data_IF_656846584931
#
_entry.id   IF_656846584931
#
_cell.length_a   1.000
_cell.length_b   1.000
_cell.length_c   1.000
_cell.angle_alpha   90.00
_cell.angle_beta   90.00
_cell.angle_gamma   90.00
#
_symmetry.space_group_name_H-M   'P 1'
#
loop_
_entity.id
_entity.type
_entity.pdbx_description
1 polymer ?
#
# COMPACT_ATOMS: atom_id res chain seq x y z
N UNK A 1 -12.41 27.28 19.06
CA UNK A 1 -12.47 26.18 18.57
C UNK A 1 -14.01 26.73 17.65
N UNK A 2 -13.39 26.43 16.24
CA UNK A 2 -14.36 26.44 15.48
C UNK A 2 -15.02 24.44 15.51
N UNK A 3 -16.04 24.49 15.82
CA UNK A 3 -16.77 23.55 15.77
C UNK A 3 -17.46 23.20 14.29
N UNK A 4 -17.16 22.62 13.43
CA UNK A 4 -17.59 22.38 11.79
C UNK A 4 -19.12 21.96 12.78
N UNK A 5 -20.10 22.46 12.04
CA UNK A 5 -21.77 22.05 12.01
C UNK A 5 -22.03 20.87 11.18
N UNK A 6 -20.92 20.41 10.26
CA UNK A 6 -21.18 19.29 8.93
C UNK A 6 -20.43 17.90 9.52
N UNK A 7 -19.90 18.11 10.00
CA UNK A 7 -19.22 16.81 10.49
C UNK A 7 -19.53 15.64 11.39
N UNK A 8 -20.48 15.75 12.07
CA UNK A 8 -21.13 14.69 13.09
C UNK A 8 -21.88 13.81 12.32
N UNK A 9 -22.52 13.86 11.30
CA UNK A 9 -23.36 13.04 11.08
C UNK A 9 -23.00 12.46 9.65
N UNK A 10 -23.00 10.92 8.96
CA UNK A 10 -22.75 11.30 7.00
C UNK A 10 -23.75 11.54 6.45
N UNK A 11 -24.85 11.78 6.83
CA UNK A 11 -25.64 12.17 5.97
C UNK A 11 -26.13 13.80 5.50
N UNK A 12 -25.15 14.31 6.35
CA UNK A 12 -24.85 15.89 6.39
C UNK A 12 -23.62 16.55 5.17
N UNK A 13 -24.18 17.49 4.22
CA UNK A 13 -23.40 17.86 3.30
C UNK A 13 -23.03 19.16 3.61
N UNK A 14 -21.78 19.43 3.70
CA UNK A 14 -20.96 20.15 3.54
C UNK A 14 -21.08 21.42 2.56
N UNK A 15 -21.20 22.61 3.05
CA UNK A 15 -21.57 23.85 1.30
C UNK A 15 -20.68 23.84 0.40
N UNK A 16 -19.47 23.15 0.68
CA UNK A 16 -18.48 22.20 -0.39
C UNK A 16 -18.57 21.00 -1.18
N UNK A 17 -19.50 20.91 -0.75
CA UNK A 17 -20.37 19.40 -1.41
C UNK A 17 -19.06 18.18 -0.84
N UNK A 18 -18.81 18.27 0.31
CA UNK A 18 -17.99 17.34 0.98
C UNK A 18 -19.08 16.29 2.10
N UNK A 19 -18.66 15.22 2.15
CA UNK A 19 -18.81 14.38 3.50
C UNK A 19 -17.92 13.81 4.24
N UNK A 20 -18.02 15.15 5.40
CA UNK A 20 -16.82 14.74 6.63
C UNK A 20 -16.90 13.74 7.18
N UNK A 21 -17.63 13.13 7.65
CA UNK A 21 -17.85 11.10 8.28
C UNK A 21 -17.12 10.78 7.21
N UNK A 22 -16.88 10.49 5.83
CA UNK A 22 -16.47 9.74 5.23
C UNK A 22 -14.83 9.35 5.28
N UNK A 23 -14.67 10.93 5.20
CA UNK A 23 -13.38 11.39 4.94
C UNK A 23 -12.43 11.25 6.24
N UNK A 24 -13.39 11.13 7.41
CA UNK A 24 -12.75 10.86 8.37
C UNK A 24 -12.24 9.44 8.36
N UNK A 25 -13.29 8.96 7.99
CA UNK A 25 -13.03 7.11 7.97
C UNK A 25 -12.02 6.75 6.72
N UNK A 26 -11.31 7.80 6.37
CA UNK A 26 -10.83 7.78 5.03
C UNK A 26 -9.45 7.90 6.22
N UNK A 27 -9.23 9.08 6.60
CA UNK A 27 -7.66 9.07 7.76
C UNK A 27 -7.76 7.88 8.07
N UNK A 28 -8.63 6.84 8.86
CA UNK A 28 -8.87 5.87 9.88
C UNK A 28 -8.05 4.98 8.93
N UNK A 29 -8.06 4.98 7.91
CA UNK A 29 -7.44 3.97 6.84
C UNK A 29 -5.64 4.58 6.98
N UNK A 30 -5.35 5.24 6.84
CA UNK A 30 -4.26 5.98 6.88
C UNK A 30 -3.26 5.75 8.16
N UNK A 31 -4.10 5.42 9.30
CA UNK A 31 -3.57 5.73 10.84
C UNK A 31 -3.53 3.85 10.68
N UNK A 32 -4.05 2.74 9.88
CA UNK A 32 -3.45 1.49 10.24
C UNK A 32 -2.32 1.29 9.54
N UNK A 33 -1.96 0.42 10.20
CA UNK A 33 -0.09 -0.42 9.37
C UNK A 33 0.09 -0.53 7.82
N UNK A 34 0.90 -0.52 7.31
CA UNK A 34 0.84 -0.62 6.05
C UNK A 34 0.44 -1.99 4.97
N UNK A 35 -0.29 -2.32 4.50
CA UNK A 35 -0.41 -3.17 3.65
C UNK A 35 -0.53 -3.13 2.08
N UNK A 36 0.49 -4.25 1.20
CA UNK A 36 0.86 -3.48 -0.16
C UNK A 36 0.51 -5.20 -0.64
N UNK A 37 -0.21 -4.47 -1.85
CA UNK A 37 -0.48 -5.81 -3.00
C UNK A 37 -0.06 -5.66 -4.10
N UNK A 38 -0.01 -6.67 -4.62
CA UNK A 38 1.10 -6.73 -6.29
C UNK A 38 0.31 -8.05 -6.96
N UNK A 39 0.25 -7.49 -8.56
CA UNK A 39 0.00 -9.07 -9.50
C UNK A 39 0.41 -9.07 -10.61
N UNK A 40 0.78 -9.92 -11.03
CA UNK A 40 1.22 -10.27 -12.30
C UNK A 40 0.10 -10.90 -12.91
N UNK A 41 0.95 -11.13 -14.47
CA UNK A 41 -0.62 -12.25 -15.04
C UNK A 41 -1.22 -13.35 -14.23
N UNK A 42 -0.74 -14.07 -13.54
CA UNK A 42 -0.35 -15.23 -13.06
C UNK A 42 -0.99 -15.60 -11.58
N UNK A 43 -0.31 -14.36 -10.75
CA UNK A 43 -0.13 -14.76 -9.25
C UNK A 43 -0.97 -12.79 -8.73
N UNK A 44 -1.12 -12.99 -7.68
CA UNK A 44 -1.47 -11.70 -7.06
C UNK A 44 -0.74 -11.82 -5.41
N UNK A 45 -0.24 -11.04 -4.73
CA UNK A 45 0.40 -10.89 -3.86
C UNK A 45 -0.03 -10.18 -2.73
N UNK A 46 -0.57 -10.63 -1.39
CA UNK A 46 -0.76 -9.46 -0.46
C UNK A 46 0.45 -9.72 0.38
N UNK A 47 0.88 -8.38 0.78
CA UNK A 47 1.95 -7.81 2.07
C UNK A 47 1.65 -7.33 3.14
N UNK A 48 1.62 -7.50 4.49
CA UNK A 48 1.29 -6.39 5.38
C UNK A 48 2.34 -6.45 6.45
N UNK A 49 2.56 -5.16 6.88
CA UNK A 49 3.32 -5.14 8.24
C UNK A 49 2.37 -4.98 9.72
N UNK A 50 2.45 -6.49 10.92
CA UNK A 50 1.77 -6.49 11.57
C UNK A 50 2.91 -5.70 12.76
N UNK A 51 1.95 -4.59 13.16
CA UNK A 51 2.56 -4.52 14.51
C UNK A 51 1.95 -5.05 15.81
N UNK A 52 3.00 -5.44 16.60
CA UNK A 52 3.02 -5.42 18.46
C UNK A 52 2.43 -4.59 19.10
N UNK A 53 1.92 -4.74 19.93
CA UNK A 53 1.73 -3.41 20.98
C UNK A 53 2.86 -3.63 21.94
N UNK A 54 3.06 -4.54 22.22
CA UNK A 54 4.36 -5.03 23.11
C UNK A 54 5.52 -5.76 22.55
N UNK A 55 6.39 -6.10 23.14
CA UNK A 55 7.08 -7.22 22.73
C UNK A 55 6.96 -8.43 23.30
N UNK A 56 5.70 -8.43 24.38
CA UNK A 56 5.06 -9.95 25.14
C UNK A 56 3.40 -9.88 24.24
N UNK A 57 3.70 -9.17 23.46
CA UNK A 57 2.09 -8.92 22.86
C UNK A 57 2.41 -9.88 21.10
N UNK A 58 1.22 -10.57 21.14
CA UNK A 58 0.67 -11.25 19.59
C UNK A 58 0.93 -10.13 18.28
N UNK A 59 1.40 -10.45 17.49
CA UNK A 59 0.98 -10.15 15.95
C UNK A 59 0.33 -10.48 15.57
N UNK A 60 -1.01 -8.88 15.28
CA UNK A 60 -2.55 -8.78 15.21
C UNK A 60 -2.70 -9.30 13.41
N UNK A 61 -2.74 -10.48 13.31
CA UNK A 61 -2.89 -10.74 11.83
C UNK A 61 -3.69 -9.52 11.04
N UNK A 62 -3.47 -9.43 9.89
CA UNK A 62 -3.90 -8.33 8.60
C UNK A 62 -4.37 -8.70 7.73
N UNK A 63 -4.20 -10.01 7.24
CA UNK A 63 -4.39 -10.97 6.05
C UNK A 63 -5.51 -11.79 6.26
N UNK A 64 -6.45 -11.84 5.87
CA UNK A 64 -7.54 -13.65 6.22
C UNK A 64 -7.63 -13.80 4.75
N UNK A 65 -7.93 -15.29 4.63
CA UNK A 65 -8.07 -15.82 3.42
C UNK A 65 -10.02 -16.09 3.48
N UNK A 66 -10.48 -15.48 2.14
CA UNK A 66 -11.78 -15.33 2.22
C UNK A 66 -12.39 -16.56 1.56
N UNK A 67 -11.45 -17.70 0.57
CA UNK A 67 -11.85 -18.46 -0.03
C UNK A 67 -10.96 -19.19 -0.49
N UNK A 68 -10.78 -20.08 -1.30
CA UNK A 68 -9.48 -20.30 -2.10
C UNK A 68 -8.75 -20.09 -2.96
N UNK A 69 -9.39 -18.90 -4.15
CA UNK A 69 -9.10 -18.28 -4.98
C UNK A 69 -8.89 -17.06 -4.78
N UNK A 70 -9.36 -16.38 -3.18
CA UNK A 70 -9.67 -14.97 -2.47
C UNK A 70 -9.07 -14.77 -1.24
N UNK A 71 -8.78 -13.62 -1.21
CA UNK A 71 -8.12 -13.55 0.08
C UNK A 71 -7.91 -11.93 0.27
N UNK A 72 -7.67 -11.56 1.28
CA UNK A 72 -7.68 -9.51 1.86
C UNK A 72 -6.54 -9.44 3.14
N UNK A 73 -6.02 -8.30 2.82
CA UNK A 73 -5.70 -6.98 3.48
C UNK A 73 -6.21 -6.44 3.60
N UNK A 74 -6.05 -5.87 5.34
CA UNK A 74 -6.62 -4.74 6.08
C UNK A 74 -5.90 -3.61 6.33
N UNK A 75 -6.11 -2.34 6.66
CA UNK A 75 -5.58 -1.44 6.86
C UNK A 75 -6.63 -0.54 7.64
N UNK A 76 -6.66 0.18 9.03
CA UNK A 76 -7.50 0.27 9.56
C UNK A 76 -8.24 -0.13 10.74
N UNK A 77 -9.62 0.00 10.79
CA UNK A 77 -10.14 -0.62 12.23
C UNK A 77 -10.37 -2.24 12.17
N UNK A 78 -9.65 -3.19 12.85
CA UNK A 78 -9.76 -4.39 12.38
C UNK A 78 -11.11 -4.87 13.08
N UNK A 79 -11.66 -4.27 13.38
CA UNK A 79 -13.26 -4.80 14.07
C UNK A 79 -13.91 -4.91 12.55
N UNK A 80 -13.68 -3.81 11.93
CA UNK A 80 -14.51 -3.80 10.66
C UNK A 80 -13.93 -4.83 9.76
N UNK A 81 -12.76 -4.79 9.19
CA UNK A 81 -12.20 -5.69 8.59
C UNK A 81 -12.71 -7.07 8.82
N UNK A 82 -12.86 -7.47 9.88
CA UNK A 82 -13.05 -9.04 10.40
C UNK A 82 -14.57 -9.12 9.93
N UNK A 83 -15.59 -7.89 10.28
CA UNK A 83 -16.90 -7.83 9.74
C UNK A 83 -17.17 -8.15 8.26
N UNK A 84 -16.33 -7.25 7.67
CA UNK A 84 -16.01 -7.41 5.99
C UNK A 84 -15.79 -8.77 5.64
N UNK A 85 -14.72 -9.55 6.69
CA UNK A 85 -13.60 -10.20 5.71
C UNK A 85 -14.74 -11.56 5.67
N UNK A 86 -15.90 -11.61 6.98
CA UNK A 86 -16.93 -12.78 7.49
C UNK A 86 -17.56 -12.67 6.41
N UNK A 87 -18.73 -11.14 5.73
CA UNK A 87 -19.10 -11.10 4.90
C UNK A 87 -18.91 -11.21 3.10
N UNK A 88 -17.71 -11.39 3.30
CA UNK A 88 -17.27 -11.79 2.18
C UNK A 88 -17.10 -13.83 1.81
N UNK A 89 -17.11 -13.78 2.67
CA UNK A 89 -16.54 -15.57 3.08
C UNK A 89 -18.23 -16.18 2.93
N UNK A 90 -19.47 -15.06 3.03
CA UNK A 90 -20.00 -15.51 3.37
C UNK A 90 -21.06 -15.83 1.76
N UNK A 91 -20.58 -14.55 0.94
CA UNK A 91 -20.69 -14.21 -0.62
C UNK A 91 -20.47 -15.38 -1.31
N UNK A 92 -19.04 -15.74 -1.30
CA UNK A 92 -18.04 -16.91 -1.84
C UNK A 92 -18.51 -18.34 -1.31
N UNK A 93 -18.90 -18.58 -0.30
CA UNK A 93 -20.07 -19.78 0.06
C UNK A 93 -21.59 -19.90 -0.75
N UNK A 94 -22.01 -18.70 -0.67
CA UNK A 94 -22.97 -18.92 -1.07
C UNK A 94 -23.32 -19.16 -2.35
N UNK A 95 -22.34 -18.40 -3.42
CA UNK A 95 -22.21 -18.46 -5.15
C UNK A 95 -21.49 -19.36 -5.20
N UNK A 96 -21.01 -20.38 -4.37
CA UNK A 96 -20.28 -21.84 -4.59
C UNK A 96 -21.62 -22.84 -4.13
N UNK A 97 -22.29 -22.75 -3.48
CA UNK A 97 -23.11 -23.59 -2.91
C UNK A 97 -24.24 -23.15 -4.44
N UNK A 98 -24.51 -22.16 -4.71
CA UNK A 98 -25.92 -22.31 -6.11
C UNK A 98 -25.37 -22.48 -7.10
N UNK A 99 -24.14 -22.10 -7.26
CA UNK A 99 -23.61 -22.67 -9.22
C UNK A 99 -22.29 -23.15 -9.02
N UNK A 100 -22.39 -23.71 -8.02
CA UNK A 100 -20.80 -24.73 -8.11
C UNK A 100 -19.64 -24.61 -8.93
N UNK A 101 -19.47 -23.13 -8.81
CA UNK A 101 -18.81 -22.18 -9.09
C UNK A 101 -18.11 -21.30 -8.26
N UNK A 102 -16.50 -20.89 -8.42
CA UNK A 102 -15.99 -19.51 -8.18
C UNK A 102 -16.36 -18.78 -7.90
N UNK A 103 -16.54 -17.64 -7.47
CA UNK A 103 -17.31 -16.32 -7.51
C UNK A 103 -16.21 -15.23 -7.90
N UNK A 104 -16.05 -14.86 -9.22
CA UNK A 104 -15.37 -13.82 -9.92
C UNK A 104 -15.25 -12.78 -9.18
N UNK A 105 -13.87 -12.49 -9.25
CA UNK A 105 -13.27 -11.32 -8.13
C UNK A 105 -13.90 -10.32 -8.23
N UNK A 106 -14.16 -9.39 -9.70
CA UNK A 106 -14.85 -7.95 -9.58
C UNK A 106 -16.40 -8.02 -9.14
N UNK A 107 -16.94 -9.29 -9.40
CA UNK A 107 -18.09 -9.59 -8.83
C UNK A 107 -18.16 -9.34 -7.31
N UNK A 108 -17.37 -10.18 -6.45
CA UNK A 108 -16.98 -9.82 -5.19
C UNK A 108 -17.07 -8.34 -4.54
N UNK A 109 -16.29 -7.72 -5.21
CA UNK A 109 -15.72 -6.45 -5.09
C UNK A 109 -17.06 -5.40 -5.37
N UNK A 110 -17.77 -5.53 -6.15
CA UNK A 110 -19.36 -4.85 -6.57
C UNK A 110 -19.67 -4.73 -5.25
N UNK A 111 -20.15 -5.98 -4.73
CA UNK A 111 -21.09 -6.76 -3.35
C UNK A 111 -20.78 -6.10 -2.28
N UNK A 112 -19.46 -6.09 -2.17
CA UNK A 112 -18.38 -5.10 -0.91
C UNK A 112 -18.68 -3.74 -1.03
N UNK A 113 -18.34 -3.05 -2.10
CA UNK A 113 -18.94 -1.68 -2.20
C UNK A 113 -19.89 -1.64 -2.21
N UNK A 114 -21.13 -2.23 -2.61
CA UNK A 114 -22.33 -1.54 -2.13
C UNK A 114 -23.47 -1.39 -0.84
N UNK A 115 -22.35 -2.63 -0.11
CA UNK A 115 -22.73 -2.92 1.38
C UNK A 115 -21.88 -1.67 1.96
N UNK A 116 -20.69 -1.20 1.70
CA UNK A 116 -20.19 -0.04 2.21
C UNK A 116 -20.95 1.45 1.82
N UNK A 117 -21.13 1.43 0.92
CA UNK A 117 -22.21 2.35 0.50
C UNK A 117 -22.92 3.05 1.24
N UNK A 118 -24.18 1.70 1.50
CA UNK A 118 -25.28 1.72 1.94
C UNK A 118 -24.95 2.66 3.81
N UNK A 119 -23.69 2.50 3.99
CA UNK A 119 -23.17 2.38 5.56
C UNK A 119 -22.95 3.98 4.95
N UNK A 120 -22.56 5.02 3.94
CA UNK A 120 -22.29 6.44 3.77
C UNK A 120 -24.06 7.09 3.71
N UNK A 121 -24.96 6.87 3.39
CA UNK A 121 -26.39 7.18 3.27
C UNK A 121 -27.01 7.15 4.68
N UNK A 122 -26.75 5.84 5.34
CA UNK A 122 -27.94 5.88 6.51
C UNK A 122 -27.32 6.72 7.72
N UNK A 123 -28.49 7.53 8.50
CA UNK A 123 -27.92 8.74 9.38
C UNK A 123 -27.36 7.11 10.65
N UNK A 124 -28.08 6.51 11.14
CA UNK A 124 -27.77 5.60 12.43
C UNK A 124 -26.39 4.37 12.18
N UNK A 125 -26.16 4.58 10.67
CA UNK A 125 -24.84 3.66 10.65
C UNK A 125 -24.05 4.51 10.41
N UNK A 126 -21.90 4.30 10.30
CA UNK A 126 -21.44 4.91 10.10
C UNK A 126 -20.83 4.23 9.13
N UNK A 127 -20.03 4.68 8.08
CA UNK A 127 -18.87 4.33 7.52
C UNK A 127 -17.88 3.52 7.51
N UNK A 128 -17.53 2.25 7.26
CA UNK A 128 -16.58 1.15 7.94
C UNK A 128 -15.37 1.99 7.39
N UNK A 129 -14.84 2.21 8.54
CA UNK A 129 -12.73 2.87 9.13
C UNK A 129 -11.75 2.02 8.56
N UNK A 130 -12.25 0.92 7.72
CA UNK A 130 -10.92 0.19 6.97
C UNK A 130 -11.19 0.09 5.26
N UNK A 131 -9.62 0.65 4.68
CA UNK A 131 -9.26 -0.30 3.36
C UNK A 131 -9.41 -1.74 3.37
N UNK A 132 -9.28 -2.36 2.28
CA UNK A 132 -9.52 -3.51 1.91
C UNK A 132 -8.50 -3.57 0.46
N UNK A 133 -7.44 -4.15 0.90
CA UNK A 133 -6.92 -4.79 -0.73
C UNK A 133 -7.63 -6.13 -1.06
N UNK A 134 -7.99 -6.51 -2.01
CA UNK A 134 -8.38 -7.83 -2.14
C UNK A 134 -8.18 -8.25 -3.25
N UNK A 135 -7.15 -9.21 -3.39
CA UNK A 135 -6.46 -10.02 -4.15
C UNK A 135 -7.44 -11.70 -4.49
N UNK A 136 -7.12 -12.03 -5.61
CA UNK A 136 -7.59 -13.27 -6.10
C UNK A 136 -7.58 -13.57 -7.59
N UNK A 137 -7.86 -14.86 -8.24
CA UNK A 137 -7.41 -14.93 -9.23
C UNK A 137 -9.17 -15.81 -10.12
N UNK A 138 -9.32 -15.13 -10.80
CA UNK A 138 -10.24 -15.81 -11.87
C UNK A 138 -10.45 -16.43 -12.65
N UNK A 139 -10.81 -16.62 -13.74
CA UNK A 139 -10.93 -17.16 -15.22
C UNK A 139 -10.43 -15.73 -15.85
N UNK A 140 -10.63 -14.43 -16.35
CA UNK A 140 -9.78 -13.48 -16.44
C UNK A 140 -8.39 -12.81 -15.91
N UNK A 141 -7.62 -13.75 -15.05
CA UNK A 141 -6.31 -13.65 -14.61
C UNK A 141 -6.32 -13.15 -13.00
N UNK A 142 -4.86 -12.88 -12.81
CA UNK A 142 -4.95 -12.57 -11.62
C UNK A 142 -5.68 -10.55 -10.92
N UNK A 143 -6.24 -10.66 -10.18
CA UNK A 143 -6.85 -8.97 -10.10
C UNK A 143 -6.44 -8.96 -8.18
N UNK A 144 -6.40 -7.55 -8.63
CA UNK A 144 -5.88 -6.84 -7.07
C UNK A 144 -7.02 -5.57 -7.15
N UNK A 145 -7.67 -5.30 -5.99
CA UNK A 145 -8.75 -4.45 -5.75
C UNK A 145 -8.56 -3.60 -4.69
N UNK A 146 -8.76 -2.21 -5.04
CA UNK A 146 -8.88 -1.41 -3.70
C UNK A 146 -10.40 -0.99 -3.12
N UNK A 147 -10.94 -1.52 -2.06
CA UNK A 147 -12.13 -0.96 -1.37
C UNK A 147 -11.77 0.02 -0.38
N UNK A 148 -12.06 1.32 -0.67
CA UNK A 148 -12.04 2.42 0.35
C UNK A 148 -13.73 2.55 1.25
N UNK A 149 -13.20 3.30 2.45
CA UNK A 149 -14.46 3.73 3.04
C UNK A 149 -15.72 4.45 2.95
N UNK A 150 -15.37 5.13 1.32
CA UNK A 150 -16.04 6.23 0.88
C UNK A 150 -17.46 5.03 -0.03
N UNK A 151 -16.87 3.56 -0.16
CA UNK A 151 -17.91 2.58 -0.91
C UNK A 151 -17.39 2.63 -2.55
N UNK A 152 -16.45 3.65 -2.89
CA UNK A 152 -15.58 3.09 -4.03
C UNK A 152 -14.61 2.74 -4.22
N UNK A 153 -14.53 1.39 -5.12
CA UNK A 153 -13.62 0.69 -6.05
C UNK A 153 -12.45 1.02 -6.68
N UNK A 154 -11.31 0.07 -6.90
CA UNK A 154 -10.88 0.65 -7.73
C UNK A 154 -9.66 -0.84 -8.53
N UNK A 155 -9.41 -1.33 -9.61
CA UNK A 155 -8.82 -2.07 -10.37
C UNK A 155 -7.02 -1.52 -10.08
N UNK A 156 -6.30 -2.08 -9.37
CA UNK A 156 -5.06 -1.55 -9.71
C UNK A 156 -4.06 -2.90 -10.22
N UNK A 157 -2.64 -2.46 -10.27
CA UNK A 157 -1.42 -3.44 -11.08
C UNK A 157 -0.96 -3.85 -9.60
N UNK A 158 -0.47 -2.42 -8.54
CA UNK A 158 -0.29 -2.56 -7.51
C UNK A 158 -0.56 -1.50 -6.67
N UNK A 159 -0.83 -1.33 -5.52
CA UNK A 159 -1.18 -0.55 -4.48
C UNK A 159 -0.87 -0.79 -3.38
N UNK A 160 -0.43 0.54 -2.23
CA UNK A 160 -0.28 0.61 -1.27
C UNK A 160 -1.09 1.09 -0.15
N UNK A 161 -1.76 0.84 0.76
CA UNK A 161 -2.77 1.05 2.22
C UNK A 161 -1.79 1.34 3.24
N UNK A 162 -2.33 2.43 4.69
CA UNK A 162 -1.65 2.60 5.52
C UNK A 162 -0.63 3.37 5.88
N UNK A 163 -0.39 3.37 7.02
CA UNK A 163 0.71 4.38 7.43
C UNK A 163 1.74 4.13 6.64
N UNK A 164 2.57 5.41 6.24
CA UNK A 164 3.88 5.82 5.27
C UNK A 164 3.68 5.03 3.72
N UNK A 165 2.07 4.86 3.20
CA UNK A 165 2.19 3.63 2.20
C UNK A 165 3.01 4.38 0.88
N UNK A 166 2.62 6.42 1.25
CA UNK A 166 3.43 6.82 0.30
C UNK A 166 4.62 6.47 -0.30
N UNK A 167 5.30 6.25 0.29
CA UNK A 167 7.29 5.57 -0.05
C UNK A 167 6.85 4.00 -0.87
N UNK A 168 6.05 3.53 -0.60
CA UNK A 168 5.66 1.74 -0.93
C UNK A 168 5.16 2.40 -2.56
N UNK A 169 4.54 3.23 -2.15
CA UNK A 169 3.68 3.43 -3.51
C UNK A 169 4.31 4.22 -4.97
N UNK A 170 5.85 5.37 -4.33
CA UNK A 170 6.50 5.81 -4.96
C UNK A 170 7.55 4.42 -5.68
N UNK A 171 7.61 3.45 -5.00
CA UNK A 171 8.96 2.33 -5.38
C UNK A 171 7.77 1.52 -6.58
N UNK A 172 6.59 1.58 -6.63
CA UNK A 172 5.89 0.59 -7.29
C UNK A 172 5.39 0.99 -8.29
N UNK A 173 5.31 2.53 -8.44
CA UNK A 173 5.60 3.45 -9.71
C UNK A 173 6.63 3.34 -10.48
N UNK A 174 7.55 2.99 -10.19
CA UNK A 174 8.85 2.79 -10.70
C UNK A 174 8.98 1.59 -11.81
N UNK A 175 8.49 0.48 -10.94
CA UNK A 175 8.67 -0.77 -11.43
C UNK A 175 7.12 -1.50 -12.49
N UNK A 176 5.85 -0.77 -12.23
CA UNK A 176 4.54 -1.35 -12.70
C UNK A 176 4.51 -1.87 -13.37
N UNK A 177 5.02 -1.57 -14.73
CA UNK A 177 5.44 -1.81 -16.12
C UNK A 177 5.88 -3.12 -16.20
N UNK A 178 7.00 -3.52 -15.54
CA UNK A 178 7.30 -5.32 -15.39
C UNK A 178 6.65 -6.00 -14.77
N UNK A 179 5.85 -5.74 -13.99
CA UNK A 179 4.61 -6.49 -12.84
C UNK A 179 3.91 -7.54 -13.71
N UNK A 180 3.63 -7.32 -14.96
CA UNK A 180 2.54 -8.32 -15.71
C UNK A 180 3.48 -9.18 -16.20
N UNK A 181 5.01 -9.08 -16.12
CA UNK A 181 5.67 -10.25 -16.98
C UNK A 181 6.27 -11.14 -15.43
N UNK A 182 5.98 -10.93 -14.33
CA UNK A 182 6.74 -11.00 -13.15
C UNK A 182 6.46 -12.59 -13.22
N UNK A 183 7.61 -13.00 -12.76
CA UNK A 183 7.32 -14.58 -11.52
C UNK A 183 7.10 -14.73 -11.07
N UNK A 184 6.11 -15.37 -9.52
CA UNK A 184 5.77 -15.45 -8.28
C UNK A 184 6.93 -14.97 -7.42
N UNK A 185 8.15 -15.48 -7.81
CA UNK A 185 8.99 -14.78 -6.52
C UNK A 185 9.79 -14.06 -6.47
N UNK A 186 10.03 -13.30 -7.91
CA UNK A 186 10.23 -11.64 -8.09
C UNK A 186 9.01 -10.42 -7.86
N UNK A 187 7.32 -11.08 -8.15
CA UNK A 187 7.01 -10.33 -7.11
C UNK A 187 6.60 -10.36 -5.77
N UNK A 188 7.25 -11.54 -5.45
CA UNK A 188 7.44 -11.40 -3.53
C UNK A 188 8.04 -10.50 -3.34
N UNK A 189 9.59 -10.73 -3.96
CA UNK A 189 10.74 -9.87 -3.79
C UNK A 189 10.60 -8.42 -3.79
N UNK A 190 9.71 -7.64 -4.85
CA UNK A 190 8.90 -6.53 -4.84
C UNK A 190 7.95 -5.99 -3.77
N UNK A 191 7.65 -7.14 -3.22
CA UNK A 191 6.53 -6.89 -2.26
C UNK A 191 7.43 -6.33 -0.93
N UNK A 192 8.35 -7.12 -0.96
CA UNK A 192 8.94 -7.15 0.32
C UNK A 192 9.61 -5.63 0.75
N UNK A 193 10.29 -5.49 -0.79
CA UNK A 193 10.92 -4.34 -1.15
C UNK A 193 10.21 -3.29 -0.90
N UNK A 194 8.55 -3.27 -1.27
CA UNK A 194 7.82 -2.03 -0.60
C UNK A 194 7.59 -1.83 0.54
N UNK A 195 7.31 -3.09 1.15
CA UNK A 195 7.36 -2.97 2.39
C UNK A 195 8.02 -2.27 3.56
N UNK A 196 9.20 -2.79 3.17
CA UNK A 196 10.80 -2.31 3.75
C UNK A 196 10.99 -1.00 3.73
N UNK A 197 10.66 0.24 2.64
CA UNK A 197 10.39 1.29 2.27
C UNK A 197 9.23 2.06 3.64
N UNK A 198 8.15 1.14 4.23
CA UNK A 198 7.17 1.54 4.92
C UNK A 198 8.13 1.86 6.63
N UNK A 199 8.92 0.68 6.45
CA UNK A 199 9.22 0.64 8.18
C UNK A 199 9.90 1.81 8.58
N UNK A 200 9.84 2.14 10.18
CA UNK A 200 10.65 3.39 10.50
C UNK A 200 11.81 2.95 10.95
N UNK A 201 12.59 2.35 10.14
CA UNK A 201 14.59 2.40 10.65
C UNK A 201 14.24 0.75 11.24
N UNK A 202 13.01 -0.18 11.15
CA UNK A 202 12.96 -1.27 12.08
C UNK A 202 13.28 -2.13 10.38
N UNK A 203 14.03 -3.32 11.06
CA UNK A 203 14.49 -4.52 10.43
C UNK A 203 13.49 -5.15 10.16
N UNK A 204 13.07 -5.32 8.56
CA UNK A 204 12.22 -6.23 8.09
C UNK A 204 12.34 -8.21 8.60
N UNK A 205 11.51 -8.48 9.49
CA UNK A 205 11.66 -9.29 10.46
C UNK A 205 10.29 -10.40 9.83
N UNK A 206 10.58 -12.09 10.02
CA UNK A 206 9.45 -12.97 9.65
C UNK A 206 8.63 -12.63 10.77
N UNK A 207 8.61 -12.29 11.83
CA UNK A 207 7.59 -11.86 12.70
C UNK A 207 6.61 -10.55 11.99
N UNK A 208 7.48 -9.60 11.60
CA UNK A 208 6.77 -8.19 11.60
C UNK A 208 5.79 -8.20 10.38
N UNK A 209 6.52 -9.12 9.07
CA UNK A 209 5.95 -9.38 8.15
C UNK A 209 4.85 -10.60 7.94
N UNK A 210 3.76 -10.53 7.24
CA UNK A 210 2.91 -11.62 6.46
C UNK A 210 2.90 -11.52 5.12
N UNK A 211 3.02 -12.04 4.37
CA UNK A 211 3.01 -12.47 3.05
C UNK A 211 1.80 -13.56 2.69
N UNK A 212 1.21 -13.14 1.44
CA UNK A 212 0.02 -14.02 1.09
C UNK A 212 0.36 -14.36 -0.29
N UNK A 213 0.15 -15.29 -1.05
CA UNK A 213 -0.26 -15.39 -2.48
C UNK A 213 -0.95 -16.51 -2.83
N UNK A 214 -1.79 -16.32 -4.28
CA UNK A 214 -2.62 -16.72 -4.98
C UNK A 214 -2.20 -16.73 -6.18
N UNK A 215 -2.16 -17.73 -7.11
CA UNK A 215 -1.96 -17.50 -8.47
C UNK A 215 -2.53 -18.79 -8.90
N UNK A 216 -2.28 -19.16 -10.11
CA UNK A 216 -2.74 -20.32 -11.04
C UNK A 216 -1.91 -21.49 -10.89
N UNK A 217 -2.57 -22.08 -10.08
CA UNK A 217 -2.31 -23.70 -9.68
C UNK A 217 -1.85 -23.31 -7.98
N UNK A 218 -1.99 -22.66 -7.38
CA UNK A 218 -1.51 -22.47 -6.49
C UNK A 218 -2.92 -21.71 -5.10
N UNK A 219 -3.81 -22.53 -4.29
CA UNK A 219 -4.63 -21.27 -3.74
C UNK A 219 -3.77 -20.73 -2.71
N UNK A 220 -5.21 -19.70 -2.24
CA UNK A 220 -4.59 -18.45 -1.31
C UNK A 220 -4.27 -19.24 0.14
N UNK A 221 -3.19 -19.12 0.37
CA UNK A 221 -2.69 -18.98 1.44
C UNK A 221 -1.30 -18.62 2.02
N UNK A 222 -1.04 -18.50 3.36
CA UNK A 222 -0.20 -17.39 3.88
C UNK A 222 1.13 -18.20 4.15
N UNK A 223 1.94 -17.65 3.59
CA UNK A 223 3.76 -18.31 3.55
C UNK A 223 4.29 -18.34 4.89
N UNK A 224 4.75 -19.47 5.12
CA UNK A 224 5.42 -19.69 6.47
C UNK A 224 6.38 -18.73 6.73
N UNK A 225 6.86 -18.06 8.38
CA UNK A 225 7.49 -17.51 8.22
C UNK A 225 9.69 -17.77 7.96
N UNK A 226 9.29 -19.15 8.22
CA UNK A 226 11.04 -19.57 8.02
C UNK A 226 11.08 -19.46 6.26
N UNK A 227 10.14 -19.20 5.58
CA UNK A 227 10.06 -19.39 4.17
C UNK A 227 10.48 -16.81 3.92
N UNK A 228 9.77 -16.57 4.44
CA UNK A 228 9.75 -15.28 4.22
C UNK A 228 11.05 -14.68 4.92
N UNK A 229 11.62 -15.40 5.61
CA UNK A 229 13.24 -15.19 6.48
C UNK A 229 14.20 -15.33 5.25
N UNK A 230 14.15 -16.53 5.07
CA UNK A 230 15.15 -16.96 3.55
C UNK A 230 14.98 -16.00 3.05
N UNK A 231 13.85 -15.36 2.36
CA UNK A 231 13.61 -14.59 0.98
C UNK A 231 14.36 -13.05 1.42
N UNK A 232 14.02 -12.78 2.71
CA UNK A 232 14.40 -11.20 3.61
C UNK A 232 16.09 -11.47 3.57
N UNK A 233 16.86 -12.97 3.83
CA UNK A 233 18.04 -13.01 3.73
C UNK A 233 18.73 -12.90 2.53
N UNK A 234 17.90 -13.56 1.71
CA UNK A 234 18.37 -13.53 0.02
C UNK A 234 18.30 -12.08 -0.59
N UNK A 235 17.73 -10.83 0.07
CA UNK A 235 17.43 -9.94 -0.38
C UNK A 235 18.77 -9.05 0.27
N UNK A 236 18.61 -9.02 1.60
CA UNK A 236 19.77 -8.10 2.02
C UNK A 236 21.29 -8.31 1.48
N UNK A 237 21.25 -10.09 0.99
CA UNK A 237 23.54 -10.07 0.48
C UNK A 237 22.89 -9.28 -0.82
N UNK A 238 21.66 -9.51 -1.46
CA UNK A 238 21.53 -8.90 -3.40
C UNK A 238 22.14 -6.89 -2.86
N UNK A 239 21.85 -6.64 -2.05
CA UNK A 239 21.69 -4.90 -1.82
C UNK A 239 23.03 -5.09 -1.19
N UNK A 240 23.39 -5.28 -0.36
CA UNK A 240 25.38 -5.41 -0.15
C UNK A 240 26.23 -5.46 -1.83
N UNK A 241 25.67 -6.37 -2.23
CA UNK A 241 26.38 -6.77 -3.20
C UNK A 241 27.02 -5.42 -4.23
N UNK A 242 25.90 -4.38 -4.34
CA UNK A 242 26.41 -3.88 -5.04
C UNK A 242 26.72 -2.26 -4.42
N UNK A 243 26.86 -2.48 -3.30
CA UNK A 243 27.20 -1.63 -2.04
C UNK A 243 29.11 -1.57 -1.58
N UNK A 244 29.54 -3.09 -2.08
CA UNK A 244 30.59 -3.57 -1.78
C UNK A 244 31.75 -3.01 -3.37
N UNK A 245 31.03 -3.36 -4.31
CA UNK A 245 31.74 -3.34 -5.57
C UNK A 245 32.39 -1.59 -6.11
N UNK A 246 30.85 -0.86 -5.57
CA UNK A 246 31.07 0.77 -5.57
C UNK A 246 32.35 1.49 -4.34
N UNK A 247 32.41 0.60 -3.30
CA UNK A 247 33.61 1.01 -2.48
C UNK A 247 34.51 -0.03 -2.31
N UNK A 248 34.96 -0.53 -3.85
CA UNK A 248 35.89 -1.31 -4.91
C UNK A 248 36.79 -0.26 -5.65
N UNK A 249 35.89 0.46 -5.94
CA UNK A 249 36.64 1.36 -7.45
C UNK A 249 36.83 3.06 -7.47
N UNK A 250 36.95 3.20 -6.42
CA UNK A 250 38.02 4.09 -5.81
C UNK A 250 39.39 3.99 -5.63
N UNK A 251 40.33 4.77 -6.53
CA UNK A 251 41.67 4.46 -6.50
C UNK A 251 42.20 6.12 -5.40
N UNK A 252 42.91 5.30 -4.81
CA UNK A 252 43.60 5.85 -3.80
C UNK A 252 44.62 6.66 -4.62
N UNK A 253 45.01 8.18 -4.22
CA UNK A 253 45.57 9.39 -4.60
C UNK A 253 45.79 10.20 -3.60
N UNK A 254 47.19 9.82 -2.80
CA UNK A 254 47.12 10.96 -1.68
C UNK A 254 47.90 11.76 -2.23
N UNK A 255 48.78 12.85 -1.39
CA UNK A 255 49.54 13.66 -1.14
C UNK A 255 49.18 15.56 -1.68
N UNK A 256 48.88 16.53 -0.81
CA UNK A 256 49.28 17.33 0.16
C UNK A 256 50.74 18.44 -0.43
N UNK A 257 50.39 19.38 -0.57
CA UNK A 257 50.68 20.92 -0.25
C UNK A 257 49.84 22.07 -0.48
N UNK A 258 49.83 23.21 -0.42
CA UNK A 258 50.19 23.97 0.81
C UNK A 258 50.17 25.29 0.97
N UNK A 259 49.28 26.06 1.56
CA UNK A 259 49.57 27.57 2.48
C UNK A 259 49.20 28.64 1.72
N UNK A 260 48.73 29.72 2.15
CA UNK A 260 48.64 31.22 2.42
C UNK A 260 48.51 32.72 1.12
N UNK A 261 47.14 32.78 1.71
CA UNK A 261 47.60 34.32 1.97
C UNK A 261 46.46 35.17 1.03
N UNK A 262 45.49 35.51 2.25
CA UNK A 262 45.47 37.21 1.63
C UNK A 262 44.45 38.03 0.30
N UNK A 263 43.65 38.52 0.97
CA UNK A 263 42.70 39.73 0.74
C UNK A 263 42.64 40.95 -0.11
N UNK A 264 41.52 41.64 -0.65
CA UNK A 264 41.36 42.79 -1.02
C UNK A 264 41.99 43.26 -2.46
N UNK A 265 41.10 43.53 -3.44
CA UNK A 265 40.46 45.68 -3.14
C UNK A 265 39.23 45.00 -4.73
N UNK A 266 38.72 45.89 -4.43
CA UNK A 266 37.66 46.76 -4.67
C UNK A 266 37.66 47.03 -6.29
N UNK A 267 37.30 47.14 -7.45
CA UNK A 267 36.01 48.87 -8.13
C UNK A 267 34.81 48.65 -9.08
N UNK A 268 34.13 49.75 -8.64
CA UNK A 268 32.83 50.23 -9.49
C UNK A 268 32.88 50.37 -10.71
N UNK A 269 31.33 50.18 -11.09
CA UNK A 269 31.08 50.79 -12.38
C UNK A 269 29.47 50.42 -12.79
N UNK A 270 28.82 51.32 -12.20
CA UNK A 270 27.48 51.87 -12.54
C UNK A 270 26.32 51.23 -13.32
N UNK A 271 25.22 52.06 -13.30
CA UNK A 271 23.66 51.55 -13.72
C UNK A 271 23.47 52.14 -15.18
N UNK A 272 22.91 51.31 -15.82
CA UNK A 272 21.29 52.07 -16.22
C UNK A 272 20.72 51.16 -17.02
N UNK A 273 19.44 52.34 -15.92
CA UNK A 273 17.80 51.83 -16.52
C UNK A 273 17.07 52.44 -18.02
N UNK A 274 16.19 51.02 -18.06
CA UNK A 274 14.65 51.39 -18.90
C UNK A 274 14.45 49.88 -19.44
N UNK A 275 13.36 49.79 -20.00
CA UNK A 275 12.28 50.13 -19.76
C UNK A 275 10.82 49.42 -19.39
N UNK A 276 9.90 49.81 -19.66
CA UNK A 276 8.77 49.04 -19.70
C UNK A 276 8.30 49.06 -20.73
N UNK A 277 7.63 48.08 -21.60
CA UNK A 277 5.78 47.07 -21.27
C UNK A 277 5.94 46.07 -21.32
N UNK A 278 4.54 45.25 -21.65
CA UNK A 278 4.18 44.48 -22.18
C UNK A 278 3.18 43.78 -23.36
N UNK A 279 3.16 42.95 -23.82
CA UNK A 279 2.32 42.93 -25.01
C UNK A 279 1.49 41.44 -24.73
N UNK A 280 -0.07 41.64 -24.88
CA UNK A 280 -0.86 40.51 -25.10
C UNK A 280 -1.45 39.85 -26.34
N UNK A 281 -1.67 38.85 -26.51
CA UNK A 281 -2.85 38.17 -26.93
C UNK A 281 -3.23 36.89 -26.70
#
# INVERSE_FOLDING_TARGET
MFRNQYDTDVTTWSPAGRLFQVEYAMEAVKQGSAAIGLRSATHAVLASVNKSSSELSSHQKKIFKVDDHIGVAIAGLTADGRVLSRYLRGECINHRFVYESDLPVGRLVVQLADKAQVCTQRSWKRPYGVGLLVAGLDESGAHLYYNCPSGNYFEYQAFAIGSRSQAAKTYLERRFESFASYSRDELIKDALFAIKETLQGEKLTSSICTVAVVGVGEAFHVLDPSIIQQLIESQEIGDEAPAAAAAAAAPDGDAAAGDAAAAAVDEQGQAQEGDAAPMDI
#
